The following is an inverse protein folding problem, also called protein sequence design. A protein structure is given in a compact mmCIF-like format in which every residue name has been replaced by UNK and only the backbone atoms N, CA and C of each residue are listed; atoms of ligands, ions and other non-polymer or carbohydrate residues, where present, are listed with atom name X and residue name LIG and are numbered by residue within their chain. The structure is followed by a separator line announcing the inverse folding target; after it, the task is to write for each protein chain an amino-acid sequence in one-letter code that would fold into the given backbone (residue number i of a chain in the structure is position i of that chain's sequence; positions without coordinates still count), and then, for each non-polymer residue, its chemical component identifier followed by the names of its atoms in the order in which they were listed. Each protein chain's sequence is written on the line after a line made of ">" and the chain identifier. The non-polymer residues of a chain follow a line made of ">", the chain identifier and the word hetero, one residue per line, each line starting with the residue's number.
data_IF_823810538144
#
_entry.id   IF_823810538144
#
_cell.length_a   1.000
_cell.length_b   1.000
_cell.length_c   1.000
_cell.angle_alpha   90.00
_cell.angle_beta   90.00
_cell.angle_gamma   90.00
#
_symmetry.space_group_name_H-M   'P 1'
#
loop_
_entity.id
_entity.type
_entity.pdbx_description
1 polymer ?
#
# COMPACT_ATOMS: atom_id res chain seq x y z
N UNK A 1 39.01 -68.31 9.71
CA UNK A 1 40.00 -67.31 9.24
C UNK A 1 39.64 -66.76 7.86
N UNK A 2 39.26 -65.34 7.32
CA UNK A 2 38.96 -64.37 8.39
C UNK A 2 37.98 -63.37 7.27
N UNK A 3 37.34 -62.45 7.71
CA UNK A 3 36.97 -61.06 6.86
C UNK A 3 35.80 -61.60 5.55
N UNK A 4 34.73 -62.27 6.50
CA UNK A 4 33.15 -61.33 5.94
C UNK A 4 32.81 -60.31 6.09
N UNK A 5 34.38 -59.27 6.59
CA UNK A 5 34.14 -57.74 6.67
C UNK A 5 32.33 -57.30 6.71
N UNK A 6 31.59 -56.85 7.99
CA UNK A 6 30.93 -55.71 8.07
C UNK A 6 30.72 -55.27 6.82
N UNK A 7 30.42 -55.28 5.71
CA UNK A 7 29.96 -54.30 4.05
C UNK A 7 28.26 -53.39 4.60
N UNK A 8 29.67 -52.38 5.83
CA UNK A 8 28.55 -51.62 6.15
C UNK A 8 28.75 -50.65 5.20
N UNK A 9 27.09 -50.99 4.28
CA UNK A 9 26.36 -49.89 3.21
C UNK A 9 26.70 -48.24 3.39
N UNK A 10 27.37 -47.71 2.86
CA UNK A 10 27.37 -46.19 2.54
C UNK A 10 25.47 -45.78 2.61
N UNK A 11 25.78 -44.28 3.24
CA UNK A 11 24.53 -43.77 3.10
C UNK A 11 23.71 -43.70 2.12
N UNK A 12 24.45 -43.76 1.22
CA UNK A 12 23.97 -43.40 -0.57
C UNK A 12 23.21 -44.59 -0.48
N UNK A 13 23.72 -46.30 -0.45
CA UNK A 13 23.17 -47.11 0.02
C UNK A 13 21.90 -47.91 -0.10
N UNK A 14 21.66 -47.03 1.25
CA UNK A 14 20.66 -47.01 2.35
C UNK A 14 19.17 -46.77 1.51
N UNK A 15 19.29 -45.71 0.71
CA UNK A 15 18.34 -45.33 -0.44
C UNK A 15 18.60 -46.51 -1.86
N UNK A 16 19.47 -46.83 -2.02
CA UNK A 16 19.28 -47.48 -3.41
C UNK A 16 19.43 -49.06 -2.78
N UNK A 17 18.85 -49.86 -1.58
CA UNK A 17 18.79 -51.00 -1.23
C UNK A 17 17.12 -51.55 -1.60
N UNK A 18 16.51 -50.42 -1.35
CA UNK A 18 15.18 -50.74 -1.54
C UNK A 18 14.61 -50.94 -3.64
N UNK A 19 15.30 -50.41 -4.07
CA UNK A 19 15.72 -50.50 -5.73
C UNK A 19 16.49 -51.55 -5.92
N UNK A 20 17.38 -52.09 -5.50
CA UNK A 20 18.30 -53.38 -5.92
C UNK A 20 17.74 -54.26 -5.26
N UNK A 21 16.95 -54.24 -4.48
CA UNK A 21 15.98 -55.64 -3.91
C UNK A 21 15.07 -55.96 -4.88
N UNK A 22 14.46 -55.00 -5.13
CA UNK A 22 13.80 -55.30 -6.14
C UNK A 22 13.91 -55.81 -7.27
N UNK A 23 15.16 -55.38 -7.97
CA UNK A 23 15.73 -55.69 -9.26
C UNK A 23 16.05 -57.11 -9.14
N UNK A 24 16.98 -57.27 -8.22
CA UNK A 24 16.86 -58.60 -7.80
C UNK A 24 15.80 -59.71 -7.27
N UNK A 25 14.69 -59.98 -6.97
CA UNK A 25 13.30 -60.26 -7.35
C UNK A 25 13.22 -60.53 -8.47
N UNK A 26 12.96 -59.62 -9.14
CA UNK A 26 13.04 -59.87 -10.81
C UNK A 26 13.81 -60.69 -11.41
N UNK A 27 15.34 -60.82 -11.33
CA UNK A 27 15.78 -61.62 -11.09
C UNK A 27 15.50 -63.50 -11.11
N UNK A 28 14.71 -63.22 -10.32
CA UNK A 28 14.36 -64.41 -9.35
C UNK A 28 15.21 -65.08 -8.45
N UNK A 29 16.38 -64.11 -7.82
CA UNK A 29 17.24 -64.45 -6.56
C UNK A 29 16.93 -63.68 -5.30
N UNK A 30 15.39 -64.49 -5.36
CA UNK A 30 14.52 -63.87 -3.85
C UNK A 30 15.46 -63.78 -2.50
N UNK A 31 16.40 -64.81 -2.31
CA UNK A 31 17.06 -65.10 -0.86
C UNK A 31 18.15 -63.88 -1.29
N UNK A 32 18.85 -63.60 -1.89
CA UNK A 32 19.74 -62.37 -1.86
C UNK A 32 18.99 -61.04 -1.73
N UNK A 33 17.44 -61.02 -2.25
CA UNK A 33 16.82 -60.04 -2.09
C UNK A 33 16.38 -59.76 -0.92
N UNK A 34 15.97 -60.61 -0.11
CA UNK A 34 15.91 -60.78 1.23
C UNK A 34 16.93 -59.88 1.98
N UNK A 35 18.11 -60.67 1.82
CA UNK A 35 19.30 -60.13 2.53
C UNK A 35 19.46 -58.69 2.28
N UNK A 36 19.71 -58.33 1.01
CA UNK A 36 19.58 -56.68 0.95
C UNK A 36 18.64 -56.00 1.70
N UNK A 37 17.12 -56.26 1.40
CA UNK A 37 16.25 -55.57 1.76
C UNK A 37 16.64 -55.05 3.64
N UNK A 38 16.85 -56.30 3.97
CA UNK A 38 16.96 -56.49 5.53
C UNK A 38 18.18 -55.40 6.02
N UNK A 39 19.32 -55.67 5.55
CA UNK A 39 20.28 -54.51 5.79
C UNK A 39 19.87 -53.12 5.11
N UNK A 40 19.17 -53.09 4.06
CA UNK A 40 18.51 -51.45 3.79
C UNK A 40 17.82 -51.02 4.87
N UNK A 41 16.85 -51.79 5.85
CA UNK A 41 15.90 -51.51 6.39
C UNK A 41 16.99 -51.32 8.13
N UNK A 42 17.36 -52.39 8.49
CA UNK A 42 18.18 -51.95 9.46
C UNK A 42 19.22 -50.43 9.29
N UNK A 43 19.61 -50.45 8.25
CA UNK A 43 20.35 -49.17 8.22
C UNK A 43 19.61 -47.79 8.46
N UNK A 44 17.73 -47.82 8.08
CA UNK A 44 16.72 -46.70 8.08
C UNK A 44 16.49 -46.81 9.61
N UNK A 45 16.72 -47.66 10.15
CA UNK A 45 16.15 -48.08 11.74
C UNK A 45 16.43 -46.86 12.67
N UNK A 46 17.90 -45.86 12.25
CA UNK A 46 18.19 -45.01 12.85
C UNK A 46 17.68 -43.54 12.78
N UNK A 47 17.54 -43.47 11.64
CA UNK A 47 17.16 -41.98 10.73
C UNK A 47 15.50 -41.48 11.21
N UNK A 48 14.99 -42.91 11.13
CA UNK A 48 12.98 -42.97 11.22
C UNK A 48 12.24 -42.33 10.55
N UNK A 49 12.84 -41.99 9.58
CA UNK A 49 12.20 -40.92 8.76
C UNK A 49 10.90 -41.08 7.89
N UNK A 50 9.62 -40.92 7.52
CA UNK A 50 8.52 -41.79 7.31
C UNK A 50 9.00 -41.95 5.73
N UNK A 51 9.20 -41.35 4.56
CA UNK A 51 9.61 -41.14 3.08
C UNK A 51 10.60 -42.54 3.13
N UNK A 52 11.68 -42.55 3.64
CA UNK A 52 13.30 -44.27 3.92
C UNK A 52 12.04 -45.20 4.18
N UNK A 53 11.47 -44.71 5.84
CA UNK A 53 10.91 -46.00 6.22
C UNK A 53 9.68 -46.95 5.06
N UNK A 54 8.82 -46.16 4.81
CA UNK A 54 7.88 -46.85 3.56
C UNK A 54 8.46 -47.35 2.19
N UNK A 55 9.63 -46.84 2.43
CA UNK A 55 10.74 -47.69 1.21
C UNK A 55 11.32 -48.98 1.56
N UNK A 56 11.76 -48.63 2.82
CA UNK A 56 12.34 -50.00 3.12
C UNK A 56 11.57 -51.16 4.13
N UNK A 57 10.48 -50.71 4.52
CA UNK A 57 9.30 -51.38 4.76
C UNK A 57 8.84 -52.20 3.56
N UNK A 58 8.58 -51.67 2.58
CA UNK A 58 8.25 -52.56 1.46
C UNK A 58 9.15 -52.99 0.58
N UNK A 59 10.02 -52.45 0.59
CA UNK A 59 11.16 -53.84 -0.05
C UNK A 59 11.01 -54.85 0.61
N UNK A 60 11.31 -54.73 1.74
CA UNK A 60 11.20 -55.77 2.71
C UNK A 60 9.88 -56.85 2.83
N UNK A 61 8.70 -56.27 2.71
CA UNK A 61 7.72 -57.10 2.65
C UNK A 61 7.60 -57.63 1.27
N UNK A 62 8.02 -57.21 0.15
CA UNK A 62 8.42 -57.42 -1.31
C UNK A 62 9.02 -58.83 -1.36
N UNK A 63 9.96 -58.72 -0.48
CA UNK A 63 11.34 -59.66 -0.55
C UNK A 63 10.84 -60.85 0.21
N UNK A 64 9.94 -60.78 1.10
CA UNK A 64 9.44 -61.62 2.06
C UNK A 64 8.50 -62.72 1.09
N UNK A 65 8.03 -61.82 0.49
CA UNK A 65 6.40 -62.26 -0.34
C UNK A 65 7.36 -63.35 -1.39
N UNK A 66 8.35 -63.04 -1.89
CA UNK A 66 9.36 -63.34 -3.26
C UNK A 66 9.96 -64.83 -2.47
N UNK A 67 10.53 -64.66 -1.24
CA UNK A 67 10.78 -66.05 -0.78
C UNK A 67 9.50 -67.03 0.21
N UNK A 68 8.22 -66.61 -0.18
CA UNK A 68 7.22 -67.81 0.10
C UNK A 68 6.73 -67.14 1.29
N UNK A 69 7.07 -66.16 2.12
CA UNK A 69 6.66 -65.81 3.59
C UNK A 69 5.60 -64.55 3.86
N UNK A 70 4.70 -65.24 4.03
CA UNK A 70 3.42 -64.69 3.55
C UNK A 70 3.58 -63.77 5.12
N UNK A 71 3.62 -64.25 6.12
CA UNK A 71 3.74 -63.99 7.25
C UNK A 71 4.47 -62.87 7.29
N UNK A 72 5.78 -62.77 7.28
CA UNK A 72 6.68 -61.97 7.58
C UNK A 72 6.57 -60.48 6.69
N UNK A 73 5.78 -60.82 4.95
CA UNK A 73 5.58 -60.06 4.48
C UNK A 73 4.62 -58.85 4.37
N UNK A 74 3.48 -59.80 5.77
CA UNK A 74 1.98 -59.20 6.07
C UNK A 74 2.50 -58.17 6.95
N UNK A 75 3.46 -58.46 8.04
CA UNK A 75 3.91 -57.90 9.02
C UNK A 75 4.43 -56.14 8.43
N UNK A 76 5.26 -56.10 7.21
CA UNK A 76 6.30 -55.03 7.11
C UNK A 76 4.96 -54.92 6.11
N UNK A 77 4.20 -55.22 5.57
CA UNK A 77 3.06 -54.51 4.57
C UNK A 77 2.36 -53.69 5.82
N UNK A 78 1.95 -54.36 6.70
CA UNK A 78 1.31 -53.06 7.55
C UNK A 78 1.80 -52.39 8.58
N UNK A 79 2.95 -52.56 8.75
CA UNK A 79 4.18 -51.07 9.21
C UNK A 79 4.36 -50.26 7.96
N UNK A 80 4.74 -50.63 6.87
CA UNK A 80 4.32 -49.47 5.65
C UNK A 80 3.49 -48.45 5.54
N UNK A 81 2.02 -49.36 5.65
CA UNK A 81 0.86 -47.98 5.89
C UNK A 81 0.85 -47.70 6.79
N UNK A 82 1.45 -47.67 8.49
CA UNK A 82 1.20 -47.07 9.19
C UNK A 82 2.31 -45.76 9.18
N UNK A 83 3.10 -45.91 8.47
CA UNK A 83 4.74 -44.82 8.22
C UNK A 83 3.55 -43.55 7.05
N UNK A 84 2.56 -44.83 5.75
CA UNK A 84 2.13 -43.88 4.98
C UNK A 84 1.19 -43.12 5.73
N UNK A 85 0.65 -43.61 6.73
CA UNK A 85 -0.86 -42.42 7.73
C UNK A 85 0.51 -41.43 8.40
N UNK A 86 1.39 -41.46 8.86
CA UNK A 86 2.43 -40.73 9.31
C UNK A 86 2.67 -39.73 8.53
N UNK A 87 3.35 -40.04 7.37
CA UNK A 87 3.85 -39.21 5.99
C UNK A 87 2.75 -38.22 5.61
N UNK A 88 1.18 -38.67 5.74
CA UNK A 88 0.43 -37.86 5.16
C UNK A 88 -0.41 -36.96 5.96
N UNK A 89 -0.15 -37.63 7.63
CA UNK A 89 0.09 -36.58 8.70
C UNK A 89 0.42 -35.60 8.62
N UNK A 90 2.15 -35.63 8.16
CA UNK A 90 2.42 -34.24 8.03
C UNK A 90 2.57 -33.48 7.14
N UNK A 91 2.64 -34.12 5.58
CA UNK A 91 1.96 -33.12 4.79
C UNK A 91 0.85 -32.60 4.75
N UNK A 92 -0.59 -32.94 5.20
CA UNK A 92 -1.38 -32.44 5.32
C UNK A 92 -1.14 -31.02 6.60
N UNK A 93 -0.41 -31.35 7.61
CA UNK A 93 -0.33 -30.11 8.84
C UNK A 93 0.43 -29.42 8.20
N UNK A 94 1.48 -29.38 7.24
CA UNK A 94 2.51 -28.93 6.73
C UNK A 94 1.36 -27.59 5.49
N UNK A 95 0.56 -28.58 4.65
CA UNK A 95 -0.11 -27.77 3.52
C UNK A 95 -1.35 -26.62 4.74
N UNK A 96 -1.68 -27.50 5.55
CA UNK A 96 -2.69 -26.53 6.25
C UNK A 96 -1.73 -24.83 7.44
N UNK A 97 -0.63 -24.95 7.33
CA UNK A 97 0.37 -24.18 7.97
C UNK A 97 0.39 -22.94 6.89
N UNK A 98 0.80 -23.72 5.99
CA UNK A 98 1.00 -22.94 4.46
C UNK A 98 -0.17 -22.22 4.36
N UNK A 99 -1.52 -22.62 4.14
CA UNK A 99 -2.67 -22.13 3.99
C UNK A 99 -3.02 -20.90 4.58
N UNK A 100 -2.90 -21.30 5.98
CA UNK A 100 -3.17 -20.22 7.12
C UNK A 100 -2.04 -19.27 6.89
N UNK A 101 -1.22 -19.32 6.67
CA UNK A 101 0.33 -18.35 6.58
C UNK A 101 -0.54 -17.20 5.46
N UNK A 102 -0.72 -18.00 4.21
CA UNK A 102 -1.12 -17.36 3.02
C UNK A 102 -2.69 -16.45 3.70
N UNK A 103 -3.46 -17.25 4.02
CA UNK A 103 -4.35 -16.39 4.63
C UNK A 103 -4.43 -14.99 5.80
N UNK A 104 -3.08 -15.11 6.17
CA UNK A 104 -2.71 -14.44 7.35
C UNK A 104 -2.35 -12.95 7.02
N UNK A 105 -1.05 -13.36 5.62
CA UNK A 105 -0.83 -12.35 4.80
C UNK A 105 -1.48 -11.36 4.02
N UNK A 106 -2.67 -12.26 3.22
CA UNK A 106 -3.59 -11.53 3.10
C UNK A 106 -4.56 -10.90 3.93
N UNK A 107 -5.36 -10.98 5.17
CA UNK A 107 -5.89 -10.96 5.89
C UNK A 107 -5.21 -9.03 6.66
N UNK A 108 -3.53 -9.28 6.61
CA UNK A 108 -3.25 -8.12 6.70
C UNK A 108 -2.86 -7.08 5.78
N UNK A 109 -2.38 -7.43 4.46
CA UNK A 109 -2.50 -6.78 3.18
C UNK A 109 -4.10 -5.85 3.47
N UNK A 110 -5.01 -7.14 3.23
CA UNK A 110 -6.38 -6.30 3.12
C UNK A 110 -6.73 -4.60 3.92
N UNK A 111 -6.16 -5.57 5.51
CA UNK A 111 -5.99 -4.31 6.43
C UNK A 111 -5.22 -2.90 6.28
N UNK A 112 -4.17 -3.11 5.57
CA UNK A 112 -3.63 -2.01 5.35
C UNK A 112 -3.77 -1.23 4.62
N UNK A 113 -5.11 -1.70 2.88
CA UNK A 113 -5.31 -1.13 2.35
C UNK A 113 -6.50 -0.62 2.82
N UNK A 114 -7.56 -0.88 3.71
CA UNK A 114 -8.43 -0.47 4.22
C UNK A 114 -8.32 0.75 4.99
N UNK A 115 -6.65 0.31 6.19
CA UNK A 115 -6.33 1.94 6.64
C UNK A 115 -5.79 3.03 5.42
N UNK A 116 -5.15 2.74 4.39
CA UNK A 116 -4.99 3.57 3.44
C UNK A 116 -6.24 4.07 2.51
N UNK A 117 -6.93 3.73 2.18
CA UNK A 117 -8.52 3.83 1.90
C UNK A 117 -8.96 4.74 2.88
N UNK A 118 -9.21 4.90 4.30
CA UNK A 118 -9.46 5.50 5.12
C UNK A 118 -8.64 6.72 5.31
N UNK A 119 -7.39 6.68 5.60
CA UNK A 119 -6.33 7.80 5.30
C UNK A 119 -7.07 8.87 3.89
N UNK A 120 -6.57 7.99 2.98
CA UNK A 120 -7.30 8.95 1.59
C UNK A 120 -8.62 9.04 1.92
N UNK A 121 -9.56 8.94 2.07
CA UNK A 121 -10.58 9.40 2.29
C UNK A 121 -10.79 10.89 2.92
N UNK A 122 -10.18 10.66 4.40
CA UNK A 122 -9.77 11.55 5.29
C UNK A 122 -9.24 12.73 4.75
N UNK A 123 -8.06 12.55 4.27
CA UNK A 123 -6.99 13.47 3.48
C UNK A 123 -7.99 14.56 2.54
N UNK A 124 -8.77 13.79 1.15
CA UNK A 124 -9.56 14.13 0.23
C UNK A 124 -10.55 14.78 1.23
N UNK A 125 -11.14 14.69 2.26
CA UNK A 125 -12.22 15.14 3.19
C UNK A 125 -11.73 16.55 3.54
N UNK A 126 -10.53 16.64 4.30
CA UNK A 126 -9.59 17.81 4.28
C UNK A 126 -9.31 18.62 3.59
N UNK A 127 -9.06 17.98 2.35
CA UNK A 127 -8.80 19.14 1.50
C UNK A 127 -10.14 19.83 0.93
N UNK A 128 -11.01 18.87 1.01
CA UNK A 128 -12.61 19.86 0.71
C UNK A 128 -13.14 20.83 1.40
N UNK A 129 -13.30 20.42 2.55
CA UNK A 129 -12.67 21.63 3.80
C UNK A 129 -12.21 22.53 3.77
N UNK A 130 -10.76 22.42 3.15
CA UNK A 130 -10.06 24.12 3.11
C UNK A 130 -10.53 24.45 1.80
N UNK A 131 -10.44 23.92 0.74
CA UNK A 131 -10.92 24.57 0.03
C UNK A 131 -12.13 25.38 0.10
N UNK A 132 -13.52 24.90 0.88
CA UNK A 132 -14.22 25.57 1.13
C UNK A 132 -14.06 26.49 2.02
N UNK A 133 -13.60 26.53 3.02
CA UNK A 133 -13.33 27.84 3.98
C UNK A 133 -12.44 28.74 3.22
N UNK A 134 -11.36 28.58 2.23
CA UNK A 134 -11.09 29.67 1.18
C UNK A 134 -11.81 30.17 0.31
N UNK A 135 -13.04 29.49 -0.17
CA UNK A 135 -13.72 29.77 -1.39
C UNK A 135 -14.61 31.14 -0.60
N UNK A 136 -15.32 30.46 0.26
CA UNK A 136 -15.97 31.04 1.47
C UNK A 136 -15.50 32.55 1.96
N UNK A 137 -14.29 32.80 2.76
CA UNK A 137 -13.69 33.62 2.91
C UNK A 137 -13.13 34.65 1.87
N UNK A 138 -12.76 34.04 0.63
CA UNK A 138 -12.77 34.62 -0.21
C UNK A 138 -13.70 35.55 -1.23
N UNK A 139 -14.97 35.19 -0.80
CA UNK A 139 -15.88 35.28 -1.20
C UNK A 139 -16.22 36.97 0.07
N UNK A 140 -16.41 36.46 0.68
CA UNK A 140 -16.89 37.28 2.21
C UNK A 140 -15.58 38.58 1.88
N UNK A 141 -14.68 38.49 1.54
CA UNK A 141 -13.35 39.60 1.25
C UNK A 141 -13.99 40.50 0.24
N UNK A 142 -14.38 40.09 -1.08
CA UNK A 142 -14.92 40.77 -1.98
C UNK A 142 -15.72 41.01 -1.93
N UNK A 143 -17.45 40.50 -1.45
CA UNK A 143 -18.21 41.49 -0.93
C UNK A 143 -17.94 42.86 0.45
N UNK A 144 -17.36 42.61 1.60
CA UNK A 144 -16.81 43.14 2.23
C UNK A 144 -15.82 44.30 1.34
N UNK A 145 -14.61 44.21 1.18
CA UNK A 145 -14.42 45.76 0.01
C UNK A 145 -15.79 46.29 -0.48
N UNK A 146 -16.90 45.73 -1.29
CA UNK A 146 -17.52 46.36 -2.05
C UNK A 146 -18.38 47.49 -0.82
N UNK A 147 -18.56 47.01 0.02
CA UNK A 147 -19.84 46.98 0.86
C UNK A 147 -18.72 48.33 1.89
N UNK A 148 -17.87 47.82 2.81
CA UNK A 148 -17.18 49.26 3.51
C UNK A 148 -16.66 50.05 2.80
N UNK A 149 -17.01 51.55 2.98
CA UNK A 149 -16.47 52.45 2.42
C UNK A 149 -14.51 52.58 3.51
N UNK A 150 -14.07 51.40 2.98
CA UNK A 150 -12.78 51.40 3.90
C UNK A 150 -11.84 52.54 3.21
N UNK A 151 -11.05 53.19 3.78
CA UNK A 151 -9.57 54.00 4.06
C UNK A 151 -8.82 53.04 2.90
N UNK A 152 -8.60 53.88 1.94
CA UNK A 152 -6.66 52.91 1.21
C UNK A 152 -6.05 52.48 1.72
N UNK A 153 -5.56 52.84 3.20
CA UNK A 153 -4.80 52.02 3.93
C UNK A 153 -5.54 50.71 4.31
N UNK A 154 -6.42 50.73 4.86
CA UNK A 154 -7.03 49.19 4.96
C UNK A 154 -7.65 48.15 4.16
N UNK A 155 -7.44 48.91 2.98
CA UNK A 155 -7.81 48.27 1.72
C UNK A 155 -6.36 47.52 1.23
N UNK A 156 -5.51 48.03 1.82
CA UNK A 156 -3.85 47.61 1.32
C UNK A 156 -3.94 46.17 2.30
N UNK A 157 -4.17 46.70 3.41
CA UNK A 157 -3.74 45.49 4.21
C UNK A 157 -4.85 44.32 4.43
N UNK A 158 -6.03 44.31 4.30
CA UNK A 158 -7.04 43.63 3.84
C UNK A 158 -6.12 42.71 2.69
N UNK A 159 -6.21 43.52 1.65
CA UNK A 159 -5.39 42.74 0.56
C UNK A 159 -4.02 42.02 0.86
N UNK A 160 -3.26 42.31 1.40
CA UNK A 160 -2.13 41.36 1.57
C UNK A 160 -2.37 40.27 2.63
N UNK A 161 -3.62 40.26 3.45
CA UNK A 161 -3.94 39.30 4.38
C UNK A 161 -4.63 38.01 3.20
N UNK A 162 -5.58 38.69 2.46
CA UNK A 162 -6.24 38.28 0.99
C UNK A 162 -5.10 37.33 0.59
N UNK A 163 -3.84 37.81 0.28
CA UNK A 163 -2.95 36.89 -0.77
C UNK A 163 -2.33 36.09 0.10
N UNK A 164 -2.20 36.39 1.15
CA UNK A 164 -1.28 35.21 2.21
C UNK A 164 -2.53 34.06 2.63
N UNK A 165 -3.52 34.26 2.57
CA UNK A 165 -4.43 33.28 2.93
C UNK A 165 -4.62 32.62 1.30
N UNK A 166 -4.85 32.87 0.23
CA UNK A 166 -4.76 32.78 -1.02
C UNK A 166 -3.22 31.82 -1.31
N UNK A 167 -2.63 32.42 -1.21
CA UNK A 167 -1.19 31.61 -1.44
C UNK A 167 -1.06 30.68 -0.53
N UNK A 168 -1.83 30.12 0.86
CA UNK A 168 -1.69 29.23 1.78
C UNK A 168 -2.75 28.10 1.05
N UNK A 169 -3.79 28.66 0.44
CA UNK A 169 -4.81 27.24 -0.53
C UNK A 169 -4.12 26.89 -1.37
N UNK A 170 -3.23 27.75 -2.36
CA UNK A 170 -2.75 27.55 -3.19
C UNK A 170 -1.33 26.68 -3.58
N UNK A 171 -0.77 26.72 -2.17
CA UNK A 171 0.24 25.90 -1.40
C UNK A 171 -0.37 24.46 -1.26
N UNK A 172 -1.66 24.73 -0.30
CA UNK A 172 -1.77 23.39 -0.07
C UNK A 172 -2.54 22.51 -0.99
N UNK A 173 -3.52 23.04 -1.80
CA UNK A 173 -3.69 22.77 -2.86
C UNK A 173 -2.67 21.74 -4.19
N UNK A 174 -1.83 22.01 -4.10
CA UNK A 174 -0.57 21.85 -5.31
C UNK A 174 0.36 21.10 -4.43
N UNK A 175 0.56 21.24 -2.87
CA UNK A 175 1.24 19.97 -2.14
C UNK A 175 1.17 18.75 -2.38
N UNK A 176 -0.38 18.33 -2.13
CA UNK A 176 -0.17 16.84 -2.58
C UNK A 176 0.00 16.23 -4.54
N UNK A 177 0.20 17.76 -5.40
CA UNK A 177 0.70 17.27 -6.89
C UNK A 177 2.16 17.44 -6.81
N UNK A 178 2.81 18.34 -6.20
CA UNK A 178 4.35 18.67 -6.06
C UNK A 178 4.82 17.54 -5.12
N UNK A 179 4.13 16.93 -4.28
CA UNK A 179 5.08 15.85 -3.38
C UNK A 179 4.87 14.32 -4.56
N UNK A 180 4.28 14.44 -5.26
CA UNK A 180 4.38 13.36 -6.26
C UNK A 180 4.89 13.37 -7.29
N UNK A 181 5.26 14.71 -8.16
CA UNK A 181 6.39 15.43 -9.25
C UNK A 181 7.69 15.36 -8.59
N UNK A 182 8.12 15.73 -7.43
CA UNK A 182 9.05 16.20 -6.92
C UNK A 182 9.85 14.91 -6.13
N UNK A 183 9.16 13.54 -5.68
CA UNK A 183 9.40 12.67 -5.10
C UNK A 183 9.88 12.67 -3.91
N UNK A 184 9.43 13.02 -3.09
CA UNK A 184 9.22 13.46 -1.77
C UNK A 184 11.14 14.50 -1.61
N UNK A 185 11.71 14.83 -2.72
CA UNK A 185 12.37 15.91 -2.19
C UNK A 185 12.12 16.67 -1.81
N UNK A 186 12.63 17.15 -0.31
CA UNK A 186 12.82 18.80 0.20
C UNK A 186 13.03 19.74 -0.52
N UNK A 187 13.99 20.12 -1.26
CA UNK A 187 14.71 20.77 -1.79
C UNK A 187 14.15 21.50 -3.52
N UNK A 188 13.29 20.73 -4.32
CA UNK A 188 12.44 20.59 -5.40
C UNK A 188 11.32 21.37 -4.75
N UNK A 189 10.89 20.49 -3.69
CA UNK A 189 9.32 20.76 -3.23
C UNK A 189 9.54 22.45 -2.85
N UNK A 190 10.31 23.06 -1.96
CA UNK A 190 10.56 24.20 -1.89
C UNK A 190 11.14 25.17 -2.70
N UNK A 191 12.24 24.60 -4.18
CA UNK A 191 12.04 25.32 -5.21
C UNK A 191 10.71 25.88 -5.69
N UNK A 192 9.49 24.87 -6.15
CA UNK A 192 8.58 24.97 -7.19
C UNK A 192 7.64 25.96 -6.05
N UNK A 193 7.81 25.85 -5.03
CA UNK A 193 6.77 26.59 -3.86
C UNK A 193 7.50 27.82 -4.06
N UNK A 194 8.52 28.06 -4.00
CA UNK A 194 9.00 29.30 -4.06
C UNK A 194 9.09 30.43 -5.48
N UNK A 195 8.63 29.38 -6.63
CA UNK A 195 8.65 29.91 -8.03
C UNK A 195 7.28 30.23 -7.87
N UNK A 196 5.98 29.73 -7.40
CA UNK A 196 4.84 29.82 -7.51
C UNK A 196 4.44 31.22 -7.01
N UNK A 197 5.11 30.90 -5.76
CA UNK A 197 4.53 32.22 -4.73
C UNK A 197 5.31 33.77 -5.46
N UNK A 198 6.59 33.39 -6.14
CA UNK A 198 7.11 34.72 -7.05
C UNK A 198 6.54 35.30 -7.96
N UNK A 199 5.87 33.99 -8.49
CA UNK A 199 4.56 34.71 -9.95
C UNK A 199 3.23 35.03 -8.74
N UNK A 200 3.16 34.55 -7.97
CA UNK A 200 1.71 35.22 -7.25
C UNK A 200 1.55 36.61 -6.57
N UNK A 201 2.98 37.21 -5.88
CA UNK A 201 3.47 38.73 -5.90
C UNK A 201 2.66 39.37 -6.85
N UNK A 202 3.24 39.79 -8.10
CA UNK A 202 3.06 40.58 -9.06
C UNK A 202 1.54 40.16 -9.58
N UNK A 203 1.23 39.06 -9.68
CA UNK A 203 -0.40 39.24 -9.94
C UNK A 203 -1.10 39.86 -9.07
N UNK A 204 -1.12 39.84 -7.37
CA UNK A 204 -1.65 40.50 -6.54
C UNK A 204 -1.55 41.96 -6.46
N UNK A 205 -0.39 42.25 -6.86
CA UNK A 205 -0.20 43.85 -7.46
C UNK A 205 -1.04 44.17 -8.48
N UNK A 206 -1.26 43.84 -9.53
CA UNK A 206 -2.61 43.87 -10.69
C UNK A 206 -3.16 43.85 -10.19
N UNK A 207 -3.99 43.23 -9.53
CA UNK A 207 -5.41 42.77 -9.07
C UNK A 207 -5.91 43.91 -8.03
N UNK A 208 -4.98 44.19 -6.81
CA UNK A 208 -4.76 45.88 -6.88
C UNK A 208 -4.82 46.92 -6.84
N UNK A 209 -3.97 47.06 -8.38
CA UNK A 209 -4.84 48.48 -8.77
C UNK A 209 -5.70 48.07 -10.06
N UNK A 210 -6.14 46.68 -10.10
CA UNK A 210 -7.61 46.88 -11.17
C UNK A 210 -8.30 47.27 -10.19
N UNK A 211 -8.59 46.63 -8.64
CA UNK A 211 -10.16 46.94 -8.01
C UNK A 211 -9.73 48.34 -7.64
N UNK A 212 -8.80 48.74 -7.03
CA UNK A 212 -8.75 50.52 -6.62
C UNK A 212 -8.65 51.05 -7.60
N UNK A 213 -8.73 50.93 -8.87
CA UNK A 213 -9.31 51.48 -10.49
C UNK A 213 -10.19 51.48 -10.46
N UNK A 214 -11.21 50.29 -10.65
CA UNK A 214 -12.48 50.15 -10.55
C UNK A 214 -13.23 50.56 -9.33
N UNK A 215 -12.76 50.32 -8.23
CA UNK A 215 -13.62 51.27 -7.23
C UNK A 215 -13.74 53.21 -7.39
N UNK A 216 -12.62 53.05 -7.90
CA UNK A 216 -12.07 54.99 -7.81
C UNK A 216 -13.01 55.45 -8.93
N UNK A 217 -13.41 54.95 -10.06
CA UNK A 217 -13.88 55.50 -10.87
C UNK A 217 -15.33 55.13 -11.22
N UNK A 218 -16.05 54.21 -9.93
CA UNK A 218 -16.75 54.13 -9.81
C UNK A 218 -17.54 55.00 -8.82
N UNK A 219 -16.88 55.63 -8.19
CA UNK A 219 -16.96 56.17 -6.60
C UNK A 219 -16.95 58.18 -7.34
N UNK A 220 -16.01 58.18 -8.54
CA UNK A 220 -16.11 59.57 -9.17
C UNK A 220 -17.49 59.93 -9.59
N UNK A 221 -18.06 58.36 -10.48
CA UNK A 221 -18.98 58.62 -11.22
C UNK A 221 -20.24 59.50 -10.62
N UNK A 222 -20.43 58.30 -9.14
CA UNK A 222 -21.45 58.95 -7.93
C UNK A 222 -21.35 59.76 -7.85
N UNK A 223 -20.37 60.16 -7.27
CA UNK A 223 -19.76 61.97 -7.04
C UNK A 223 -20.37 63.05 -7.54
N UNK A 224 -20.27 62.89 -8.85
CA UNK A 224 -20.57 63.75 -10.53
C UNK A 224 -21.78 63.45 -10.27
N UNK A 225 -22.44 62.31 -10.28
CA UNK A 225 -24.10 62.18 -10.66
C UNK A 225 -24.67 63.26 -9.06
N UNK A 226 -24.41 63.00 -7.91
CA UNK A 226 -24.99 63.88 -6.51
C UNK A 226 -24.53 64.98 -6.96
N UNK A 227 -23.43 65.61 -7.48
CA UNK A 227 -22.72 67.17 -7.57
C UNK A 227 -23.57 67.55 -8.36
N UNK A 228 -23.97 67.14 -10.06
CA UNK A 228 -24.98 67.52 -11.03
C UNK A 228 -26.28 67.58 -10.21
N UNK A 229 -27.02 66.71 -9.74
CA UNK A 229 -27.92 66.98 -8.76
C UNK A 229 -28.26 68.01 -7.98
N UNK A 230 -27.26 68.21 -7.13
CA UNK A 230 -27.31 69.64 -6.49
C UNK A 230 -27.20 70.82 -6.81
N UNK A 231 -26.35 71.03 -8.20
CA UNK A 231 -26.50 71.97 -8.91
C UNK A 231 -27.85 72.54 -9.64
N UNK A 232 -28.55 71.01 -10.33
CA UNK A 232 -29.98 71.33 -10.83
C UNK A 232 -30.86 71.54 -9.72
N UNK A 233 -30.50 71.11 -8.20
CA UNK A 233 -31.96 71.56 -7.50
C UNK A 233 -31.28 72.95 -7.15
N UNK A 234 -29.96 73.87 -7.22
CA UNK A 234 -29.73 75.42 -6.40
C UNK A 234 -30.19 75.88 -7.81
N UNK A 235 -29.96 75.60 -9.31
CA UNK A 235 -30.52 76.52 -10.48
C UNK A 235 -32.08 76.41 -10.47
N UNK A 236 -32.13 75.38 -9.98
CA UNK A 236 -34.03 75.18 -10.12
C UNK A 236 -34.52 75.63 -8.75
N UNK A 237 -33.81 76.70 -7.92
CA UNK A 237 -34.43 77.36 -6.90
C UNK A 237 -34.20 78.93 -7.23
N UNK A 238 -35.37 79.81 -7.78
CA UNK A 238 -35.20 80.99 -8.68
C UNK A 238 -34.56 81.91 -7.68
N UNK A 239 -33.96 82.80 -7.98
CA UNK A 239 -33.43 83.60 -7.14
C UNK A 239 -34.88 84.75 -6.06
N UNK A 240 -34.96 84.41 -4.82
CA UNK A 240 -35.80 84.99 -3.99
C UNK A 240 -34.74 86.25 -3.40
N UNK A 241 -33.56 86.56 -3.73
CA UNK A 241 -32.97 87.93 -3.49
C UNK A 241 -32.65 88.54 -4.93
N UNK A 242 -34.43 89.82 -4.74
CA UNK A 242 -33.67 90.68 -5.70
C UNK A 242 -34.97 91.53 -5.24
N UNK A 243 -34.73 92.61 -4.36
CA UNK A 243 -35.81 93.85 -3.99
C UNK A 243 -36.26 94.02 -2.95
N UNK A 244 -34.82 94.87 -2.19
CA UNK A 244 -35.15 96.04 -1.62
C UNK A 244 -36.56 95.73 -0.21
#
# INVERSE_FOLDING_TARGET
>A
MAVADSFKLPEPLIGASAGYAKLLIGQGRAAEALACARKGFEATEDVRQPLIMIKSTTALSDAFSANGMTDSALVYSKLSHAWRDSLTGLQNKSQLQNQLFTQELKDREDAKLREEEIAARSRNIQFGIIALVVITLGIFLLIFSRTSVVGAKAIRNLSLIALLLFFEFINLLLHPFLDRVTNHSPLLMLLCMAAIAGLLIPLHHRMEHWITNMLVSKNNRVRLEAARRTIEELEARPNEHSGT
#
